data_IF_479863330900
#
_entry.id   IF_479863330900
#
_cell.length_a   1.000
_cell.length_b   1.000
_cell.length_c   1.000
_cell.angle_alpha   90.00
_cell.angle_beta   90.00
_cell.angle_gamma   90.00
#
_symmetry.space_group_name_H-M   'P 1'
#
loop_
_entity.id
_entity.type
_entity.pdbx_description
1 polymer ?
#
# COMPACT_ATOMS: atom_id res chain seq x y z
N UNK A 1 27.28 -3.53 -52.01
CA UNK A 1 27.59 -4.57 -50.79
C UNK A 1 27.04 -3.46 -49.46
N UNK A 2 25.86 -4.48 -48.47
CA UNK A 2 25.73 -3.29 -47.34
C UNK A 2 26.51 -3.77 -46.79
N UNK A 3 26.12 -3.17 -45.14
CA UNK A 3 26.78 -3.76 -43.72
C UNK A 3 25.29 -3.30 -43.30
N UNK A 4 24.54 -4.61 -42.77
CA UNK A 4 23.06 -4.91 -42.03
C UNK A 4 23.80 -4.58 -40.31
N UNK A 5 23.96 -2.82 -39.96
CA UNK A 5 23.70 -3.09 -38.35
C UNK A 5 22.53 -3.61 -37.90
N UNK A 6 22.98 -4.64 -36.96
CA UNK A 6 21.82 -5.18 -36.38
C UNK A 6 21.97 -5.07 -34.72
N UNK A 7 21.39 -4.12 -34.16
CA UNK A 7 21.77 -3.71 -32.65
C UNK A 7 20.43 -4.20 -32.27
N UNK A 8 20.93 -5.36 -31.29
CA UNK A 8 20.29 -6.31 -30.50
C UNK A 8 19.95 -5.37 -29.22
N UNK A 9 18.92 -4.34 -29.19
CA UNK A 9 18.83 -3.40 -27.69
C UNK A 9 18.55 -5.06 -26.87
N UNK A 10 19.06 -5.00 -25.92
CA UNK A 10 18.78 -6.07 -24.81
C UNK A 10 17.88 -5.00 -23.86
N UNK A 11 16.78 -5.66 -23.77
CA UNK A 11 15.86 -5.39 -22.44
C UNK A 11 16.59 -4.83 -21.58
N UNK A 12 16.32 -3.46 -20.71
CA UNK A 12 16.91 -3.44 -19.90
C UNK A 12 15.74 -3.66 -18.78
N UNK A 13 16.37 -4.43 -17.29
CA UNK A 13 15.09 -4.62 -16.10
C UNK A 13 14.47 -3.56 -16.25
N UNK A 14 13.42 -3.28 -16.74
CA UNK A 14 12.22 -2.56 -15.81
C UNK A 14 11.93 -2.32 -14.21
N UNK A 15 12.49 -1.19 -14.08
CA UNK A 15 12.96 -0.52 -12.51
C UNK A 15 11.22 -0.96 -12.13
N UNK A 16 11.39 -1.10 -10.77
CA UNK A 16 10.53 -2.13 -9.99
C UNK A 16 9.24 -0.92 -10.24
N UNK A 17 8.09 -1.58 -10.41
CA UNK A 17 6.75 -0.15 -10.70
C UNK A 17 6.36 0.44 -9.34
N UNK A 18 6.90 1.68 -9.46
CA UNK A 18 6.53 2.36 -7.89
C UNK A 18 5.24 2.60 -7.82
N UNK A 19 4.80 1.61 -7.18
CA UNK A 19 3.08 1.96 -6.48
C UNK A 19 2.78 3.47 -6.37
N UNK A 20 1.76 3.86 -6.82
CA UNK A 20 0.95 4.84 -5.99
C UNK A 20 0.31 4.72 -4.56
N UNK A 21 0.57 5.83 -3.95
CA UNK A 21 0.32 5.69 -2.19
C UNK A 21 -0.85 6.08 -2.24
N UNK A 22 -2.08 4.91 -1.98
CA UNK A 22 -3.57 6.07 -2.10
C UNK A 22 -3.82 5.96 -0.39
N UNK A 23 -3.68 7.10 0.50
CA UNK A 23 -3.71 7.50 1.73
C UNK A 23 -5.53 7.41 2.35
N UNK A 24 -5.76 6.51 3.15
CA UNK A 24 -7.08 5.58 3.74
C UNK A 24 -7.71 7.30 4.58
N UNK A 25 -8.94 7.17 4.26
CA UNK A 25 -10.10 8.18 5.23
C UNK A 25 -9.34 8.46 6.25
N UNK A 26 -9.30 7.17 7.31
CA UNK A 26 -8.86 7.13 8.13
C UNK A 26 -7.41 7.87 9.06
N UNK A 27 -6.53 8.50 7.84
CA UNK A 27 -5.32 9.12 8.14
C UNK A 27 -5.60 10.28 7.45
N UNK A 28 -5.20 11.08 8.20
CA UNK A 28 -4.96 12.83 7.71
C UNK A 28 -4.46 13.14 6.24
N UNK A 29 -5.66 13.61 5.38
CA UNK A 29 -5.68 13.96 3.79
C UNK A 29 -3.72 14.74 4.16
N UNK A 30 -3.84 15.79 4.85
CA UNK A 30 -2.85 16.46 4.71
C UNK A 30 -1.21 15.12 4.48
N UNK A 31 -1.19 14.72 4.71
CA UNK A 31 0.05 13.22 4.27
C UNK A 31 -0.13 13.14 3.17
N UNK A 32 -1.00 13.15 2.16
CA UNK A 32 -0.70 12.55 0.77
C UNK A 32 -0.14 14.35 -0.03
N UNK A 33 -0.27 15.54 0.21
CA UNK A 33 0.26 16.92 0.28
C UNK A 33 1.55 16.28 0.62
N UNK A 34 2.24 16.41 1.81
CA UNK A 34 3.35 16.16 2.32
C UNK A 34 4.27 15.49 1.58
N UNK A 35 3.39 13.84 1.25
CA UNK A 35 4.82 13.05 -0.01
C UNK A 35 4.82 13.58 -1.07
N UNK A 36 3.87 14.33 -1.72
CA UNK A 36 3.75 14.81 -2.97
C UNK A 36 5.42 16.08 -2.41
N UNK A 37 5.36 16.60 -1.89
CA UNK A 37 5.96 17.99 -2.15
C UNK A 37 7.23 16.92 -1.46
N UNK A 38 7.21 15.47 -1.23
CA UNK A 38 8.96 15.30 -0.80
C UNK A 38 8.91 14.11 -1.75
N UNK A 39 8.25 14.44 -3.24
CA UNK A 39 8.82 13.59 -4.37
C UNK A 39 8.21 12.61 -4.64
N UNK A 40 6.91 12.29 -3.73
CA UNK A 40 5.74 11.14 -4.01
C UNK A 40 4.74 11.37 -4.92
N UNK A 41 5.11 12.20 -5.88
CA UNK A 41 4.25 13.21 -6.62
C UNK A 41 2.38 12.14 -7.16
N UNK A 42 2.97 10.97 -7.44
CA UNK A 42 1.73 9.83 -7.22
C UNK A 42 0.57 10.40 -6.14
N UNK A 43 1.34 10.18 -5.01
CA UNK A 43 0.27 9.82 -3.52
C UNK A 43 -0.78 10.99 -3.73
N UNK A 44 -2.05 10.03 -2.90
CA UNK A 44 -3.19 10.56 -3.86
C UNK A 44 -3.98 10.15 -1.88
N UNK A 45 -4.89 10.96 -1.77
CA UNK A 45 -6.12 10.37 -0.74
C UNK A 45 -7.41 10.27 -1.46
N UNK A 46 -7.72 9.55 -0.39
CA UNK A 46 -9.25 8.82 -1.15
C UNK A 46 -9.89 9.83 -0.75
N UNK A 47 -10.01 10.91 -0.29
CA UNK A 47 -10.86 11.73 -0.57
C UNK A 47 -10.66 12.66 -1.79
N UNK A 48 -9.90 13.21 -2.36
CA UNK A 48 -9.05 13.17 -3.54
C UNK A 48 -9.41 12.74 -4.52
N UNK A 49 -9.47 11.53 -3.94
CA UNK A 49 -9.82 10.65 -5.28
C UNK A 49 -11.63 10.52 -5.29
N UNK A 50 -11.88 10.66 -4.49
CA UNK A 50 -13.39 10.79 -5.07
C UNK A 50 -14.12 9.51 -4.17
N UNK A 51 -13.30 8.76 -3.38
CA UNK A 51 -13.79 7.50 -3.14
C UNK A 51 -14.11 7.48 -1.78
N UNK A 52 -14.08 8.71 -0.59
CA UNK A 52 -14.54 8.61 0.57
C UNK A 52 -15.66 8.15 0.61
N UNK A 53 -16.23 7.56 1.96
CA UNK A 53 -17.47 7.22 2.32
C UNK A 53 -18.21 6.42 1.86
N UNK A 54 -17.21 5.18 1.09
CA UNK A 54 -17.38 4.00 0.39
C UNK A 54 -17.21 2.42 1.47
N UNK A 55 -18.10 2.18 1.30
CA UNK A 55 -17.99 0.71 2.19
C UNK A 55 -16.39 0.01 1.53
N UNK A 56 -15.75 -0.68 2.73
CA UNK A 56 -14.28 -1.56 1.85
C UNK A 56 -14.33 -2.30 0.61
N UNK A 57 -15.18 -3.02 0.42
CA UNK A 57 -15.35 -3.86 -0.95
C UNK A 57 -15.83 -3.03 -1.96
N UNK A 58 -16.42 -1.85 -1.99
CA UNK A 58 -16.50 -0.32 -3.05
C UNK A 58 -14.98 0.47 -2.98
N UNK A 59 -14.21 0.53 -2.33
CA UNK A 59 -13.00 1.13 -2.50
C UNK A 59 -12.32 0.27 -2.95
N UNK A 60 -12.14 -1.22 -2.34
CA UNK A 60 -11.21 -2.01 -3.15
C UNK A 60 -11.86 -2.42 -4.68
N UNK A 61 -12.62 -2.51 -5.01
CA UNK A 61 -13.04 -2.31 -6.33
C UNK A 61 -12.61 -0.84 -7.61
N UNK A 62 -12.90 0.04 -6.62
CA UNK A 62 -12.33 1.13 -7.40
C UNK A 62 -10.68 1.56 -7.44
N UNK A 63 -10.05 0.84 -6.37
CA UNK A 63 -8.78 1.29 -5.90
C UNK A 63 -8.19 0.08 -7.23
N UNK A 64 -9.03 -0.73 -8.40
CA UNK A 64 -8.42 -1.30 -9.28
C UNK A 64 -7.88 -0.09 -10.74
N UNK A 65 -8.79 0.71 -10.65
CA UNK A 65 -8.81 2.13 -11.63
C UNK A 65 -7.11 2.99 -11.37
N UNK A 66 -6.80 2.59 -10.21
CA UNK A 66 -5.92 3.36 -9.30
C UNK A 66 -4.36 2.36 -9.44
N UNK A 67 -4.12 1.47 -10.10
CA UNK A 67 -3.36 0.29 -10.20
C UNK A 67 -2.18 0.88 -11.41
N UNK A 68 -0.61 0.69 -10.79
CA UNK A 68 -0.69 -0.02 -9.32
C UNK A 68 -0.47 0.83 -8.51
N UNK A 69 -1.15 0.90 -7.31
CA UNK A 69 -1.51 1.10 -5.99
C UNK A 69 -1.16 0.37 -4.76
N UNK A 70 -0.77 0.68 -3.78
CA UNK A 70 -0.91 1.03 -2.21
C UNK A 70 -1.69 1.59 -1.07
N UNK A 71 -3.02 0.73 -1.00
CA UNK A 71 -3.74 1.79 0.23
C UNK A 71 -2.54 1.76 1.55
N UNK A 72 -2.82 3.19 2.18
CA UNK A 72 -2.23 2.86 3.19
C UNK A 72 -3.28 3.47 4.17
N UNK A 73 -3.10 2.61 5.44
CA UNK A 73 -4.43 2.88 6.29
C UNK A 73 -3.81 2.45 7.89
N UNK A 74 -4.42 2.98 8.70
CA UNK A 74 -4.11 2.85 10.06
C UNK A 74 -5.64 2.13 10.58
N UNK A 75 -6.39 1.50 10.13
CA UNK A 75 -7.56 0.79 10.55
C UNK A 75 -6.41 -0.73 10.65
N UNK A 76 -6.12 -1.42 11.62
CA UNK A 76 -5.32 -2.64 11.54
C UNK A 76 -6.45 -4.05 11.54
N UNK A 77 -7.51 -3.77 11.97
CA UNK A 77 -8.75 -4.77 11.44
C UNK A 77 -9.04 -4.98 10.15
N UNK A 78 -9.07 -4.01 9.37
CA UNK A 78 -9.68 -4.12 7.58
C UNK A 78 -8.76 -5.38 6.98
N UNK A 79 -7.32 -5.82 7.00
CA UNK A 79 -7.16 -7.06 6.55
C UNK A 79 -7.13 -8.42 6.37
N UNK A 80 -7.86 -8.19 8.49
CA UNK A 80 -8.68 -9.68 8.55
C UNK A 80 -10.16 -9.40 8.45
N UNK A 81 -10.51 -8.44 8.75
CA UNK A 81 -12.10 -8.70 8.26
C UNK A 81 -12.38 -8.47 6.84
N UNK A 82 -11.81 -8.15 5.76
CA UNK A 82 -11.58 -8.22 4.52
C UNK A 82 -11.07 -9.20 3.09
N UNK A 83 -9.98 -10.07 4.23
CA UNK A 83 -9.13 -10.89 3.75
C UNK A 83 -9.63 -11.21 2.32
N UNK A 84 -10.91 -12.08 1.97
CA UNK A 84 -11.04 -12.21 1.02
C UNK A 84 -11.32 -11.42 -0.07
N UNK A 85 -12.08 -10.06 0.09
CA UNK A 85 -12.32 -9.04 -0.76
C UNK A 85 -10.79 -8.64 -1.26
N UNK A 86 -9.47 -8.55 -0.30
CA UNK A 86 -8.26 -7.84 -0.63
C UNK A 86 -7.92 -9.27 -1.48
N UNK A 87 -7.99 -10.21 -1.50
CA UNK A 87 -7.56 -10.94 -2.24
C UNK A 87 -8.09 -11.42 -3.74
N UNK A 88 -9.42 -11.36 -3.42
CA UNK A 88 -10.38 -11.07 -4.65
C UNK A 88 -9.71 -9.92 -5.60
N UNK A 89 -9.62 -8.97 -4.99
CA UNK A 89 -9.23 -7.67 -5.97
C UNK A 89 -7.37 -7.53 -5.96
N UNK A 90 -6.89 -8.46 -5.28
CA UNK A 90 -5.40 -8.31 -5.45
C UNK A 90 -4.68 -6.94 -4.70
N UNK A 91 -5.72 -6.30 -4.19
CA UNK A 91 -5.52 -5.12 -3.45
C UNK A 91 -4.17 -5.15 -2.36
N UNK A 92 -3.31 -4.04 -2.79
CA UNK A 92 -2.15 -4.16 -1.97
C UNK A 92 -2.17 -3.25 -0.74
N UNK A 93 -2.33 -3.55 0.68
CA UNK A 93 -1.96 -2.82 1.94
C UNK A 93 -1.44 -2.82 2.65
N UNK A 94 -0.86 -1.30 3.20
CA UNK A 94 0.25 -1.02 3.86
C UNK A 94 -0.66 -0.31 5.29
N UNK A 95 -0.60 -1.18 6.15
CA UNK A 95 -1.47 -0.66 7.52
C UNK A 95 0.02 -0.21 8.19
N UNK A 96 -0.40 0.96 9.05
CA UNK A 96 0.36 1.66 9.86
C UNK A 96 0.09 1.10 11.36
N UNK A 97 0.89 0.45 11.94
CA UNK A 97 0.84 -0.57 13.17
C UNK A 97 0.17 0.29 14.08
N UNK A 98 -1.07 0.27 14.92
CA UNK A 98 -1.73 1.00 16.28
C UNK A 98 -0.67 -0.12 17.41
N UNK A 99 -0.54 -1.23 17.18
CA UNK A 99 0.20 -1.93 18.38
C UNK A 99 1.45 -1.31 18.46
N UNK A 100 2.07 -0.98 17.24
CA UNK A 100 3.55 -0.05 17.56
C UNK A 100 3.39 1.46 18.15
N UNK A 101 2.17 1.94 17.60
CA UNK A 101 2.06 2.82 18.02
C UNK A 101 2.06 3.05 19.77
N UNK A 102 1.27 2.02 20.20
CA UNK A 102 1.41 1.79 21.86
C UNK A 102 2.68 1.55 22.25
N UNK A 103 3.53 0.98 21.72
CA UNK A 103 4.70 1.03 22.17
C UNK A 103 6.24 1.93 21.90
N UNK A 104 5.63 3.20 21.08
CA UNK A 104 6.58 4.03 20.43
C UNK A 104 6.63 5.22 21.99
N UNK A 105 7.36 5.92 21.85
CA UNK A 105 7.75 7.26 22.51
C UNK A 105 6.70 8.32 21.72
N UNK A 106 5.92 8.54 20.64
CA UNK A 106 4.57 9.10 20.23
C UNK A 106 3.68 9.98 21.02
N UNK A 107 3.34 11.15 21.71
CA UNK A 107 2.50 11.70 22.70
C UNK A 107 1.39 11.67 21.73
N UNK A 108 1.28 11.81 20.51
CA UNK A 108 0.29 12.17 19.01
C UNK A 108 0.07 10.61 18.08
N UNK A 109 -0.93 10.44 18.05
CA UNK A 109 -1.30 9.20 16.77
C UNK A 109 -0.63 9.83 15.77
N UNK A 110 -1.13 11.09 14.91
CA UNK A 110 -1.10 11.85 14.42
C UNK A 110 0.47 11.67 13.41
N UNK A 111 1.35 12.35 14.56
CA UNK A 111 2.47 12.11 14.38
C UNK A 111 3.25 11.37 14.48
N UNK A 112 2.47 10.06 14.75
CA UNK A 112 2.98 8.78 14.78
C UNK A 112 2.95 8.02 13.24
N UNK A 113 2.01 8.53 12.95
CA UNK A 113 1.15 7.82 11.58
C UNK A 113 2.39 8.52 10.55
N UNK A 114 2.41 9.54 10.84
CA UNK A 114 2.94 10.55 9.57
C UNK A 114 4.37 10.47 9.63
N UNK A 115 4.72 10.13 11.00
CA UNK A 115 6.42 9.51 10.56
C UNK A 115 6.63 8.24 10.02
N UNK A 116 5.99 7.05 10.68
CA UNK A 116 6.02 6.10 9.94
C UNK A 116 5.68 5.99 8.59
N UNK A 117 4.76 6.79 8.02
CA UNK A 117 4.41 6.59 6.12
C UNK A 117 5.67 7.78 6.00
N UNK A 118 6.41 8.51 6.17
CA UNK A 118 7.72 9.09 5.51
C UNK A 118 8.53 7.93 5.29
N UNK A 119 8.66 7.80 6.77
CA UNK A 119 10.01 6.61 6.80
C UNK A 119 9.93 5.77 5.96
N UNK A 120 9.05 5.17 5.69
CA UNK A 120 8.41 3.91 5.25
C UNK A 120 8.20 3.77 3.29
N UNK A 121 7.71 5.02 3.67
CA UNK A 121 7.25 5.66 1.85
C UNK A 121 7.81 4.59 0.67
N UNK A 122 9.25 4.74 0.64
CA UNK A 122 10.00 4.05 -0.23
C UNK A 122 9.61 2.34 -0.02
N UNK A 123 9.44 1.87 0.69
CA UNK A 123 9.36 0.08 0.71
C UNK A 123 7.87 0.25 0.66
N UNK A 124 6.84 1.62 1.03
CA UNK A 124 5.53 1.29 0.63
C UNK A 124 5.14 0.98 -0.67
N UNK A 125 5.97 2.04 -1.40
CA UNK A 125 5.62 1.76 -3.33
C UNK A 125 6.87 0.33 -4.15
N UNK A 126 7.54 0.27 -3.31
CA UNK A 126 8.00 -1.12 -3.59
C UNK A 126 7.20 -2.27 -3.13
N UNK A 127 6.31 -2.05 -2.18
CA UNK A 127 5.31 -3.75 -1.73
C UNK A 127 4.84 -4.45 -3.22
N UNK A 128 4.72 -6.03 -2.95
CA UNK A 128 4.70 -6.54 -3.60
C UNK A 128 3.03 -6.84 -4.14
N UNK A 129 2.70 -6.31 -5.25
CA UNK A 129 1.18 -6.75 -5.76
C UNK A 129 0.43 -7.70 -5.05
N UNK A 130 -0.69 -7.33 -4.57
CA UNK A 130 -2.02 -8.31 -3.17
C UNK A 130 -1.36 -9.03 -2.23
N UNK A 131 -0.31 -8.03 -1.79
CA UNK A 131 0.13 -8.25 -0.27
C UNK A 131 -0.24 -7.41 0.78
N UNK A 132 -0.06 -7.54 2.10
CA UNK A 132 -0.91 -7.18 3.28
C UNK A 132 0.75 -6.89 3.88
N UNK A 133 1.04 -6.18 4.25
CA UNK A 133 2.25 -5.64 5.32
C UNK A 133 2.00 -4.44 6.40
N UNK A 134 2.31 -4.80 7.83
CA UNK A 134 2.25 -4.06 8.91
C UNK A 134 3.54 -2.98 8.96
N UNK A 135 3.46 -1.59 9.15
CA UNK A 135 4.40 -0.90 9.46
C UNK A 135 4.55 -0.64 10.51
N UNK A 136 6.08 -0.44 11.43
CA UNK A 136 5.64 0.85 12.55
C UNK A 136 7.01 1.36 12.58
N UNK A 137 7.69 2.07 13.68
CA UNK A 137 8.57 3.14 14.09
C UNK A 137 9.77 2.51 13.83
N UNK A 138 10.05 0.80 13.96
CA UNK A 138 11.47 0.04 13.82
C UNK A 138 11.15 -0.97 13.16
N UNK A 139 10.03 -1.31 12.63
CA UNK A 139 9.45 -2.79 12.37
C UNK A 139 9.11 -2.59 11.02
N UNK A 140 9.22 -3.58 9.61
CA UNK A 140 8.35 -3.81 9.11
C UNK A 140 7.82 -5.36 8.99
N UNK A 141 6.26 -5.83 9.18
CA UNK A 141 5.94 -7.36 9.33
C UNK A 141 5.47 -7.30 8.09
N UNK A 142 5.17 -8.78 7.62
CA UNK A 142 3.81 -9.00 7.00
C UNK A 142 2.64 -9.12 8.00
N UNK A 143 1.75 -8.61 7.53
CA UNK A 143 0.05 -8.47 8.63
C UNK A 143 0.04 -9.79 8.48
N UNK A 144 -0.15 -10.43 9.68
CA UNK A 144 -0.76 -11.95 9.58
C UNK A 144 -1.91 -12.22 9.16
N UNK A 145 -1.30 -12.53 7.81
CA UNK A 145 -3.13 -12.95 6.72
C UNK A 145 -3.57 -14.05 8.06
N UNK A 146 -5.15 -14.27 8.51
CA UNK A 146 -5.50 -15.14 9.54
C UNK A 146 -5.39 -16.21 8.08
N UNK A 147 -4.36 -17.62 8.74
CA UNK A 147 -4.60 -19.39 7.90
C UNK A 147 -6.12 -19.26 7.65
N UNK A 148 -6.71 -18.88 6.77
CA UNK A 148 -7.87 -19.31 6.14
C UNK A 148 -7.57 -20.36 5.60
N UNK A 149 -7.68 -21.78 5.87
CA UNK A 149 -8.18 -22.92 5.05
C UNK A 149 -7.06 -23.37 4.08
N UNK A 150 -5.88 -22.95 4.49
CA UNK A 150 -4.98 -24.50 3.84
C UNK A 150 -5.87 -25.74 4.10
N UNK A 151 -6.31 -26.79 3.38
CA UNK A 151 -6.98 -27.51 3.24
C UNK A 151 -8.24 -28.29 3.41
N UNK A 152 -8.97 -28.38 2.56
CA UNK A 152 -10.13 -28.89 1.46
C UNK A 152 -10.12 -28.79 0.59
N UNK A 153 -9.85 -29.34 -0.30
CA UNK A 153 -9.71 -29.60 -1.86
C UNK A 153 -9.03 -30.94 -2.02
N UNK A 154 -9.03 -31.76 -1.69
CA UNK A 154 -8.51 -32.80 -2.48
C UNK A 154 -10.13 -34.01 -3.14
N UNK A 155 -10.00 -34.29 -4.61
CA UNK A 155 -11.01 -35.16 -5.05
C UNK A 155 -11.49 -36.31 -4.71
#
# INVERSE_FOLDING_TARGET
>A
MTPSDTSTTSPQPSRPETRRLVIDEDISRKLSFELQRRGRANAIAVLDARLNGRKDGALFKALIDFEPCVLVTYDNRMPFVHTRELEHHGTTVAVVSRRAFRRSWHTVEDNYIRDVVHRWAHVIEMQTAGTVRSYGDKSVTRARTPRAYADTTRP
#
